data_IF_007292413934
#
_entry.id   IF_007292413934
#
_cell.length_a   1.000
_cell.length_b   1.000
_cell.length_c   1.000
_cell.angle_alpha   90.00
_cell.angle_beta   90.00
_cell.angle_gamma   90.00
#
_symmetry.space_group_name_H-M   'P 1'
#
loop_
_entity.id
_entity.type
_entity.pdbx_description
1 polymer ?
#
# COMPACT_ATOMS: atom_id res chain seq x y z
N UNK A 1 -8.38 -4.39 11.87
CA UNK A 1 -9.32 -5.63 12.12
C UNK A 1 -8.93 -7.30 12.70
N UNK A 2 -8.12 -7.32 11.18
CA UNK A 2 -7.62 -9.13 11.18
C UNK A 2 -7.12 -9.34 12.50
N UNK A 3 -6.17 -8.47 13.09
CA UNK A 3 -5.66 -9.14 14.30
C UNK A 3 -6.85 -9.03 15.47
N UNK A 4 -7.65 -8.08 15.85
CA UNK A 4 -8.84 -8.45 16.49
C UNK A 4 -9.54 -10.00 16.26
N UNK A 5 -9.78 -10.21 15.07
CA UNK A 5 -10.37 -11.22 14.11
C UNK A 5 -9.87 -12.92 14.56
N UNK A 6 -8.49 -12.77 14.51
CA UNK A 6 -7.13 -13.59 14.84
C UNK A 6 -7.15 -14.02 16.31
N UNK A 7 -7.54 -12.63 17.30
CA UNK A 7 -7.57 -12.90 18.53
C UNK A 7 -9.05 -13.65 19.09
N UNK A 8 -9.78 -13.69 18.30
CA UNK A 8 -11.49 -14.18 18.45
C UNK A 8 -11.88 -13.25 18.98
N UNK A 9 -12.06 -12.10 18.43
CA UNK A 9 -13.23 -11.30 18.25
C UNK A 9 -13.94 -11.39 16.66
N UNK A 10 -15.52 -10.97 16.71
CA UNK A 10 -16.30 -11.05 15.91
C UNK A 10 -16.12 -9.52 15.23
N UNK A 11 -15.72 -9.64 14.10
CA UNK A 11 -15.30 -8.11 13.67
C UNK A 11 -16.48 -7.59 12.26
N UNK A 12 -16.70 -6.77 12.59
CA UNK A 12 -17.61 -5.97 11.62
C UNK A 12 -16.59 -5.05 10.68
N UNK A 13 -16.73 -4.80 9.94
CA UNK A 13 -15.92 -3.77 9.12
C UNK A 13 -17.22 -2.84 8.43
N UNK A 14 -17.20 -1.31 8.45
CA UNK A 14 -17.53 -0.39 8.07
C UNK A 14 -16.89 0.43 7.27
N UNK A 15 -17.20 0.53 5.64
CA UNK A 15 -16.68 1.48 4.57
C UNK A 15 -17.47 2.46 4.00
N UNK A 16 -17.43 3.74 4.30
CA UNK A 16 -17.98 4.67 3.44
C UNK A 16 -17.46 4.67 1.83
N UNK A 17 -16.64 3.96 1.28
CA UNK A 17 -16.52 4.08 -0.15
C UNK A 17 -17.31 2.44 -0.80
N UNK A 18 -16.98 1.99 -2.11
CA UNK A 18 -17.51 1.24 -2.44
C UNK A 18 -16.21 0.01 -2.22
N UNK A 19 -15.72 -0.02 -1.89
CA UNK A 19 -13.61 -0.95 -2.09
C UNK A 19 -13.07 -0.41 -0.63
N UNK A 20 -12.38 -1.35 -0.21
CA UNK A 20 -11.20 -1.37 0.39
C UNK A 20 -10.03 -0.87 -0.23
N UNK A 21 -9.15 0.17 0.81
CA UNK A 21 -8.48 0.82 0.53
C UNK A 21 -8.04 2.02 -1.06
N UNK A 22 -8.87 3.01 -1.08
CA UNK A 22 -8.98 3.95 -2.23
C UNK A 22 -7.53 4.26 -2.87
N UNK A 23 -7.86 4.12 -4.10
CA UNK A 23 -6.06 4.64 -4.60
C UNK A 23 -5.02 3.51 -4.89
N UNK A 24 -5.24 2.10 -4.49
CA UNK A 24 -4.58 1.06 -5.18
C UNK A 24 -5.10 0.12 -6.33
N UNK A 25 -4.70 -0.80 -6.44
CA UNK A 25 -5.55 -1.50 -8.02
C UNK A 25 -6.01 -2.55 -7.59
N UNK A 26 -6.97 -2.23 -8.58
CA UNK A 26 -8.56 -2.78 -8.43
C UNK A 26 -8.30 -4.26 -8.36
N UNK A 27 -7.11 -4.99 -8.86
CA UNK A 27 -7.17 -6.55 -8.90
C UNK A 27 -6.24 -7.12 -7.61
N UNK A 28 -5.51 -6.17 -7.03
CA UNK A 28 -5.11 -6.53 -5.67
C UNK A 28 -6.29 -6.72 -4.50
N UNK A 29 -7.21 -5.58 -4.57
CA UNK A 29 -8.32 -5.31 -3.43
C UNK A 29 -9.38 -6.39 -4.21
N UNK A 30 -9.46 -6.82 -5.54
CA UNK A 30 -10.80 -7.89 -5.61
C UNK A 30 -9.96 -9.28 -5.43
N UNK A 31 -8.79 -9.51 -5.08
CA UNK A 31 -8.28 -10.75 -4.43
C UNK A 31 -7.93 -10.96 -3.52
N UNK A 32 -7.97 -10.00 -2.63
CA UNK A 32 -7.91 -9.55 -0.91
C UNK A 32 -9.45 -9.89 -0.52
N UNK A 33 -10.78 -8.84 -1.26
CA UNK A 33 -11.68 -9.14 -0.96
C UNK A 33 -12.27 -10.44 -0.89
N UNK A 34 -11.87 -11.65 -2.12
CA UNK A 34 -12.02 -13.09 -2.18
C UNK A 34 -11.25 -13.35 -1.03
N UNK A 35 -10.14 -13.43 -0.79
CA UNK A 35 -9.56 -14.05 0.34
C UNK A 35 -10.04 -13.93 1.51
N UNK A 36 -10.35 -12.72 1.99
CA UNK A 36 -10.90 -12.39 3.41
C UNK A 36 -12.78 -12.61 3.66
N UNK A 37 -13.35 -12.73 1.94
CA UNK A 37 -14.99 -13.16 2.51
C UNK A 37 -15.46 -13.74 3.95
N UNK A 38 -14.67 -14.69 4.80
CA UNK A 38 -15.25 -15.42 5.33
C UNK A 38 -14.60 -15.16 7.10
N UNK A 39 -13.43 -14.18 6.85
CA UNK A 39 -12.96 -14.01 8.18
C UNK A 39 -13.30 -12.88 8.89
N UNK A 40 -14.61 -11.93 8.20
CA UNK A 40 -15.49 -10.83 9.19
C UNK A 40 -16.39 -11.15 8.94
N UNK A 41 -17.19 -11.05 10.42
CA UNK A 41 -18.38 -11.43 10.27
C UNK A 41 -19.71 -10.27 9.49
N UNK A 42 -19.34 -9.34 9.01
CA UNK A 42 -20.19 -8.38 8.03
C UNK A 42 -19.07 -7.24 7.60
N UNK A 43 -19.20 -7.26 6.58
CA UNK A 43 -18.46 -5.96 5.67
C UNK A 43 -19.44 -5.16 5.39
N UNK A 44 -19.36 -3.74 5.75
CA UNK A 44 -20.91 -2.94 5.07
C UNK A 44 -20.37 -1.67 4.15
N UNK A 45 -19.90 -1.48 3.01
CA UNK A 45 -19.27 -0.98 1.77
C UNK A 45 -20.46 -0.05 1.68
N UNK A 46 -19.93 0.99 1.35
CA UNK A 46 -21.31 2.54 0.91
C UNK A 46 -21.52 2.85 2.01
N UNK A 47 -21.63 2.65 2.98
CA UNK A 47 -22.00 2.87 4.16
C UNK A 47 -21.68 3.48 5.53
N UNK A 48 -22.22 4.54 5.39
CA UNK A 48 -22.07 5.71 6.76
C UNK A 48 -22.51 5.43 8.64
N UNK A 49 -21.76 5.76 9.10
CA UNK A 49 -21.43 5.37 10.61
C UNK A 49 -22.31 7.55 11.10
N UNK A 50 -23.69 6.89 11.30
CA UNK A 50 -24.39 8.60 11.74
C UNK A 50 -23.82 9.06 13.01
N UNK A 51 -24.05 7.58 14.00
CA UNK A 51 -23.82 7.96 15.52
C UNK A 51 -23.59 6.65 15.98
N UNK A 52 -23.00 6.92 17.37
CA UNK A 52 -22.71 6.05 18.58
C UNK A 52 -22.91 6.38 19.52
N UNK A 53 -24.12 5.67 20.34
CA UNK A 53 -24.10 5.55 21.35
C UNK A 53 -24.52 4.55 22.55
N UNK A 54 -24.24 4.85 23.27
CA UNK A 54 -23.94 4.09 24.92
C UNK A 54 -25.28 3.07 24.84
N UNK A 55 -25.30 1.86 24.85
CA UNK A 55 -26.28 1.22 25.49
C UNK A 55 -26.10 0.20 26.66
N UNK A 56 -26.46 0.54 27.85
CA UNK A 56 -25.86 -0.49 28.73
C UNK A 56 -24.29 -0.37 28.66
N UNK A 57 -24.08 -1.64 28.89
CA UNK A 57 -22.64 -2.26 28.47
C UNK A 57 -21.90 -2.31 27.14
N UNK A 58 -22.96 -2.20 26.17
CA UNK A 58 -22.67 -2.28 24.96
C UNK A 58 -22.69 -0.85 23.87
N UNK A 59 -22.43 -0.87 22.83
CA UNK A 59 -22.21 0.29 22.04
C UNK A 59 -23.18 0.56 20.75
N UNK A 60 -24.27 0.72 20.90
CA UNK A 60 -25.23 1.02 19.87
C UNK A 60 -24.90 1.73 18.29
N UNK A 61 -24.68 1.03 17.01
CA UNK A 61 -24.38 2.22 16.33
C UNK A 61 -24.94 2.19 15.49
N UNK A 62 -25.27 3.39 14.53
CA UNK A 62 -26.23 3.34 13.05
C UNK A 62 -25.95 3.87 12.53
N UNK A 63 -26.42 3.16 11.37
CA UNK A 63 -25.60 2.72 9.93
C UNK A 63 -26.50 3.81 9.54
N UNK A 64 -26.22 4.33 8.02
CA UNK A 64 -26.80 4.51 6.64
C UNK A 64 -26.09 4.22 5.16
N UNK A 65 -26.92 3.51 4.55
CA UNK A 65 -26.15 2.74 3.52
C UNK A 65 -26.76 3.79 2.65
N UNK A 66 -25.79 3.04 1.21
CA UNK A 66 -26.52 3.90 0.17
C UNK A 66 -27.65 4.05 -0.74
N UNK A 67 -28.50 3.51 -0.20
CA UNK A 67 -30.19 3.37 -0.35
C UNK A 67 -30.78 4.23 0.60
N UNK A 68 -29.84 5.07 1.47
CA UNK A 68 -30.35 5.93 2.59
C UNK A 68 -31.48 5.55 3.38
N UNK A 69 -31.05 3.87 3.58
CA UNK A 69 -32.01 3.22 4.67
C UNK A 69 -30.59 3.60 5.77
N UNK A 70 -31.48 3.60 7.08
CA UNK A 70 -31.29 3.54 8.15
C UNK A 70 -31.24 1.89 8.82
N UNK A 71 -30.56 2.45 9.77
CA UNK A 71 -30.24 0.55 10.39
C UNK A 71 -29.24 0.67 11.61
N UNK A 72 -29.45 -0.39 12.27
CA UNK A 72 -28.49 -0.30 13.50
C UNK A 72 -27.96 -1.66 14.23
N UNK A 73 -27.01 -1.34 15.08
CA UNK A 73 -26.60 -3.17 14.79
C UNK A 73 -25.85 -2.39 16.79
N UNK A 74 -25.56 -3.50 17.63
CA UNK A 74 -24.90 -3.39 18.66
C UNK A 74 -23.51 -3.96 18.45
N UNK A 75 -22.76 -3.35 19.61
CA UNK A 75 -21.34 -3.79 19.46
C UNK A 75 -20.44 -3.95 21.05
N UNK A 76 -19.95 -4.33 21.27
CA UNK A 76 -19.15 -4.38 22.77
C UNK A 76 -18.07 -2.64 22.61
N UNK A 77 -17.46 -3.03 21.64
CA UNK A 77 -16.31 -2.17 21.26
C UNK A 77 -16.34 -1.58 19.66
N UNK A 78 -15.69 0.08 19.19
CA UNK A 78 -15.82 0.46 18.15
C UNK A 78 -14.69 1.13 18.33
N UNK A 79 -13.86 0.61 17.59
CA UNK A 79 -12.54 1.25 16.50
C UNK A 79 -12.51 2.02 15.49
N UNK A 80 -12.34 3.55 15.98
CA UNK A 80 -12.42 4.02 14.91
C UNK A 80 -11.04 4.77 14.12
N UNK A 81 -11.11 4.00 13.07
CA UNK A 81 -9.63 4.19 11.74
C UNK A 81 -9.89 4.83 10.41
N UNK A 82 -10.40 6.23 10.76
CA UNK A 82 -11.09 7.31 9.15
C UNK A 82 -10.29 7.87 8.77
N UNK A 83 -8.92 7.79 9.11
CA UNK A 83 -7.88 8.32 8.16
C UNK A 83 -7.24 9.20 9.62
N UNK A 84 -6.11 9.98 9.24
CA UNK A 84 -5.19 10.68 9.94
C UNK A 84 -5.29 12.43 9.10
N UNK A 85 -5.07 12.94 10.00
CA UNK A 85 -4.21 15.37 9.88
C UNK A 85 -3.03 15.27 10.20
N UNK A 86 -2.26 15.82 9.69
CA UNK A 86 -0.77 15.98 9.82
C UNK A 86 -1.51 16.70 11.81
N UNK A 87 -0.49 16.34 12.65
CA UNK A 87 -0.33 17.24 13.74
C UNK A 87 0.48 18.47 13.73
N UNK A 88 0.48 19.14 12.77
CA UNK A 88 1.08 20.90 12.91
C UNK A 88 0.03 21.72 13.35
N UNK A 89 -1.15 21.32 14.15
CA UNK A 89 -1.83 22.40 14.92
C UNK A 89 -1.13 23.22 16.64
N UNK A 90 -0.64 24.21 16.67
CA UNK A 90 -0.64 24.30 17.92
C UNK A 90 0.73 24.63 18.13
N UNK A 91 1.51 24.76 17.31
CA UNK A 91 3.40 24.94 16.93
C UNK A 91 3.77 25.83 16.48
N UNK A 92 2.54 27.23 16.95
CA UNK A 92 3.27 28.53 15.69
C UNK A 92 3.92 28.56 15.22
N UNK A 93 3.49 27.78 13.96
CA UNK A 93 4.04 27.69 12.86
C UNK A 93 4.38 29.08 12.06
N UNK A 94 3.53 29.73 12.00
CA UNK A 94 3.33 31.68 11.19
C UNK A 94 4.25 31.97 12.56
N UNK A 95 4.36 31.73 13.43
CA UNK A 95 5.36 32.93 13.96
C UNK A 95 6.86 32.26 13.42
N UNK A 96 7.25 31.38 12.97
CA UNK A 96 8.53 30.60 12.79
C UNK A 96 8.20 30.83 11.34
N UNK A 97 7.69 31.56 10.29
CA UNK A 97 7.66 31.43 8.90
C UNK A 97 7.55 30.27 8.21
N UNK A 98 6.39 29.30 8.88
CA UNK A 98 6.71 27.92 8.48
C UNK A 98 5.20 27.83 7.88
N UNK A 99 5.16 27.64 6.07
CA UNK A 99 4.12 27.29 5.56
C UNK A 99 3.36 25.99 5.60
N UNK A 100 2.11 25.74 5.73
CA UNK A 100 1.76 24.85 5.53
C UNK A 100 0.59 24.96 4.14
N UNK A 101 0.62 23.09 3.51
CA UNK A 101 -0.97 23.29 2.53
C UNK A 101 -2.05 23.41 3.34
N UNK A 102 -3.08 23.37 2.40
CA UNK A 102 -4.95 23.56 2.97
C UNK A 102 -4.69 22.45 3.65
N UNK A 103 -4.23 21.17 3.98
CA UNK A 103 -4.60 20.15 4.58
C UNK A 103 -3.98 20.09 5.93
N UNK A 104 -2.53 20.90 6.32
CA UNK A 104 -2.35 21.58 7.35
C UNK A 104 -0.69 20.37 7.67
N UNK A 105 0.05 20.40 5.88
CA UNK A 105 1.19 19.36 5.94
C UNK A 105 2.03 20.59 5.69
N UNK A 106 2.97 20.38 6.57
CA UNK A 106 4.14 21.27 6.68
C UNK A 106 4.99 21.40 5.02
N UNK A 107 4.81 22.44 4.43
CA UNK A 107 5.65 22.27 2.78
C UNK A 107 7.09 22.22 3.09
N UNK A 108 7.42 21.44 2.27
CA UNK A 108 9.28 20.94 2.46
C UNK A 108 9.46 21.21 1.26
N UNK A 109 11.17 21.14 0.54
CA UNK A 109 11.87 20.97 -0.41
C UNK A 109 12.28 19.33 -0.41
N UNK A 110 12.56 19.22 -1.43
CA UNK A 110 13.80 17.92 -1.93
C UNK A 110 14.73 17.77 -0.59
N UNK A 111 15.03 18.70 0.34
CA UNK A 111 16.24 18.63 1.24
C UNK A 111 15.63 18.49 2.53
N UNK A 112 14.27 18.64 2.11
CA UNK A 112 13.14 18.30 3.74
C UNK A 112 13.31 19.89 4.55
N UNK A 113 13.47 20.89 4.01
CA UNK A 113 13.62 21.95 4.17
C UNK A 113 12.25 22.51 4.14
N UNK A 114 11.99 23.63 5.43
CA UNK A 114 10.79 24.32 5.12
C UNK A 114 10.62 25.45 4.58
N UNK A 115 9.92 26.45 4.52
CA UNK A 115 9.52 27.97 3.91
C UNK A 115 11.34 28.60 4.46
N UNK A 116 11.38 28.16 6.07
CA UNK A 116 12.25 28.69 6.74
C UNK A 116 13.43 27.83 6.77
N UNK A 117 14.87 28.17 6.08
CA UNK A 117 15.61 27.40 5.94
C UNK A 117 16.70 26.77 6.84
N UNK A 118 16.20 26.62 8.24
CA UNK A 118 16.88 26.23 9.05
C UNK A 118 16.21 25.37 9.76
N UNK A 119 14.92 25.50 9.25
CA UNK A 119 13.55 24.62 9.69
C UNK A 119 13.44 23.28 8.82
N UNK A 120 13.46 22.38 9.29
CA UNK A 120 13.43 21.04 8.44
C UNK A 120 12.00 20.35 9.13
N UNK A 121 11.30 19.68 8.50
CA UNK A 121 9.90 18.53 8.44
C UNK A 121 10.04 17.06 7.85
N UNK A 122 9.73 16.22 8.34
CA UNK A 122 10.05 14.65 8.12
C UNK A 122 9.06 13.81 8.21
N UNK A 123 8.17 12.84 7.67
CA UNK A 123 7.50 12.18 8.14
C UNK A 123 6.17 12.36 7.70
N UNK A 124 5.33 11.79 8.55
CA UNK A 124 3.72 12.72 8.78
C UNK A 124 3.36 13.73 8.64
N UNK A 125 4.01 14.63 9.28
CA UNK A 125 3.58 16.40 9.08
C UNK A 125 3.94 16.53 7.86
N UNK A 126 4.56 16.12 6.72
CA UNK A 126 5.54 16.71 5.74
C UNK A 126 4.48 16.16 4.59
N UNK A 127 3.48 15.34 4.68
CA UNK A 127 2.87 14.93 3.43
C UNK A 127 2.60 13.61 3.23
N UNK A 128 1.59 12.44 2.47
CA UNK A 128 1.80 11.36 2.09
C UNK A 128 2.91 11.11 1.40
N UNK A 129 3.14 9.75 1.27
CA UNK A 129 2.68 8.78 1.77
C UNK A 129 2.85 8.58 3.69
N UNK A 130 2.03 8.33 4.07
CA UNK A 130 2.12 8.33 5.87
C UNK A 130 2.80 7.09 6.17
N UNK A 131 4.14 6.77 6.30
CA UNK A 131 4.49 5.51 6.16
C UNK A 131 6.13 6.12 7.39
N UNK A 132 6.20 4.64 8.10
CA UNK A 132 7.35 5.20 8.99
C UNK A 132 8.92 4.98 8.55
N UNK A 133 9.04 4.21 7.08
CA UNK A 133 10.48 3.83 6.70
C UNK A 133 10.24 5.39 5.57
N UNK A 134 9.62 5.52 5.28
CA UNK A 134 9.56 7.61 4.31
C UNK A 134 10.22 8.08 5.89
N UNK A 135 9.43 8.23 6.52
CA UNK A 135 10.27 9.09 7.78
C UNK A 135 11.62 9.21 7.95
N UNK A 136 11.75 7.79 7.95
CA UNK A 136 13.56 7.27 8.80
C UNK A 136 14.51 8.03 7.13
N UNK A 137 13.55 7.65 6.25
CA UNK A 137 14.81 8.44 4.97
C UNK A 137 14.66 9.56 4.38
N UNK A 138 13.49 10.70 5.28
CA UNK A 138 13.70 11.85 4.92
C UNK A 138 14.61 12.15 6.11
N UNK A 139 14.60 12.13 7.40
CA UNK A 139 15.42 12.02 8.32
C UNK A 139 16.54 11.96 8.08
N UNK A 140 17.00 11.08 7.37
CA UNK A 140 18.59 11.13 6.77
C UNK A 140 19.33 12.17 5.57
N UNK A 141 18.14 12.29 4.79
CA UNK A 141 18.14 12.85 4.00
C UNK A 141 18.37 14.89 4.59
N UNK A 142 17.38 14.86 5.83
CA UNK A 142 17.71 16.35 6.24
C UNK A 142 18.74 15.93 7.37
N UNK A 143 19.35 14.98 8.38
CA UNK A 143 20.72 15.10 9.07
C UNK A 143 21.79 15.03 7.73
N UNK A 144 21.99 14.50 6.80
CA UNK A 144 23.49 15.11 5.53
C UNK A 144 23.18 16.37 5.52
N UNK A 145 21.89 17.42 5.19
CA UNK A 145 21.58 18.70 4.68
C UNK A 145 22.25 19.48 5.83
N UNK A 146 22.00 19.21 6.98
CA UNK A 146 22.24 20.16 7.76
C UNK A 146 23.75 19.69 8.64
N UNK A 147 24.10 18.46 8.32
CA UNK A 147 25.55 18.15 8.43
C UNK A 147 26.56 19.00 6.86
N UNK A 148 25.67 19.46 5.92
CA UNK A 148 26.10 20.44 4.93
C UNK A 148 26.91 19.22 4.17
N UNK A 149 26.21 17.98 3.80
CA UNK A 149 26.45 17.15 2.49
C UNK A 149 25.45 17.44 1.68
N UNK A 150 25.79 17.35 0.31
CA UNK A 150 25.06 17.32 -0.72
C UNK A 150 24.12 15.81 -0.55
N UNK A 151 22.35 16.30 -0.24
CA UNK A 151 21.84 15.28 -0.51
C UNK A 151 20.30 15.69 -0.35
N UNK A 152 19.98 14.86 -1.24
CA UNK A 152 18.02 15.18 -1.64
C UNK A 152 17.39 13.71 -1.24
N UNK A 153 16.24 14.30 -1.11
CA UNK A 153 15.04 13.39 -1.25
C UNK A 153 14.87 12.73 -2.72
N UNK A 154 15.39 11.85 -3.73
CA UNK A 154 15.13 11.71 -4.87
C UNK A 154 14.71 10.23 -5.26
N UNK A 155 14.29 9.59 -3.90
CA UNK A 155 13.76 8.01 -3.92
C UNK A 155 12.59 7.93 -5.24
N UNK A 156 12.94 6.77 -6.09
CA UNK A 156 12.08 6.32 -7.16
C UNK A 156 10.88 5.16 -6.61
N UNK A 157 11.08 4.63 -5.71
CA UNK A 157 9.75 3.81 -5.24
C UNK A 157 9.50 3.78 -3.58
N UNK A 158 8.99 4.23 -3.14
CA UNK A 158 8.30 3.82 -1.95
C UNK A 158 7.52 3.01 -1.40
N UNK A 159 7.86 1.43 -0.84
CA UNK A 159 7.03 0.62 -0.54
C UNK A 159 6.19 0.98 0.00
N UNK A 160 4.82 0.12 -0.18
CA UNK A 160 3.67 0.16 0.67
C UNK A 160 3.10 -1.22 1.35
N UNK A 161 2.82 -1.58 2.23
CA UNK A 161 2.72 -2.87 3.39
C UNK A 161 1.45 -2.59 3.88
N UNK A 162 0.45 -3.44 3.24
CA UNK A 162 -0.79 -3.37 4.58
C UNK A 162 -0.65 -4.90 5.11
N UNK A 163 -0.85 -4.80 6.00
CA UNK A 163 -0.38 -6.30 7.17
C UNK A 163 -1.87 -6.60 7.42
N UNK A 164 -2.89 -7.15 6.26
CA UNK A 164 -3.84 -7.81 6.62
C UNK A 164 -3.60 -9.31 6.24
N UNK A 165 -4.56 -10.25 6.65
CA UNK A 165 -4.23 -11.30 6.17
C UNK A 165 -5.11 -11.87 4.81
N UNK A 166 -4.24 -11.93 3.76
CA UNK A 166 -3.11 -11.87 3.19
C UNK A 166 -3.13 -10.54 3.62
N UNK A 167 -1.46 -10.47 3.47
CA UNK A 167 -0.47 -9.42 3.55
C UNK A 167 -1.13 -8.66 1.63
N UNK A 168 -1.37 -6.99 1.55
CA UNK A 168 -1.07 -6.67 0.15
C UNK A 168 0.35 -5.63 0.01
N UNK A 169 1.22 -5.78 -0.78
CA UNK A 169 2.38 -4.97 -0.89
C UNK A 169 2.39 -4.64 -2.55
N UNK A 170 2.74 -2.81 -2.48
CA UNK A 170 3.09 -2.53 -3.74
C UNK A 170 4.12 -1.76 -3.62
N UNK A 171 5.00 -1.44 -4.59
CA UNK A 171 6.12 -0.38 -4.65
C UNK A 171 5.91 0.87 -6.34
N UNK A 172 6.00 1.51 -6.39
CA UNK A 172 6.60 2.69 -7.45
C UNK A 172 5.04 2.60 -8.01
N UNK A 173 4.58 2.46 -9.61
CA UNK A 173 3.17 3.47 -9.72
C UNK A 173 2.29 2.20 -9.88
N UNK A 174 0.91 2.94 -9.74
CA UNK A 174 0.31 1.88 -9.87
C UNK A 174 -0.34 2.02 -11.58
N UNK A 175 -1.29 1.12 -11.81
CA UNK A 175 -1.93 1.51 -13.19
C UNK A 175 -2.63 2.72 -13.67
N UNK A 176 -3.48 3.44 -12.29
CA UNK A 176 -3.93 5.00 -12.77
C UNK A 176 -3.03 5.69 -12.81
N UNK A 177 -2.21 6.04 -12.21
CA UNK A 177 -1.20 7.07 -11.91
C UNK A 177 -0.26 6.44 -13.41
N UNK A 178 0.01 5.22 -13.77
CA UNK A 178 0.75 5.13 -14.96
C UNK A 178 0.18 5.47 -16.40
N UNK A 179 -1.15 5.41 -16.28
CA UNK A 179 -2.20 6.12 -17.39
C UNK A 179 -2.07 7.83 -17.17
N UNK A 180 -2.70 8.06 -16.11
CA UNK A 180 -2.80 9.61 -15.73
C UNK A 180 -1.29 10.40 -16.04
N UNK A 181 0.37 9.72 -16.06
CA UNK A 181 1.35 10.21 -16.46
C UNK A 181 1.24 9.85 -18.40
N UNK A 182 0.57 8.83 -19.03
CA UNK A 182 0.64 9.12 -20.40
C UNK A 182 2.12 7.99 -20.66
N UNK A 183 2.45 7.09 -19.76
CA UNK A 183 3.29 6.36 -20.06
C UNK A 183 2.29 4.96 -20.10
N UNK A 184 2.83 3.93 -21.86
CA UNK A 184 2.41 2.90 -22.12
C UNK A 184 3.34 1.75 -21.48
N UNK A 185 2.24 0.87 -20.64
CA UNK A 185 2.50 -0.27 -20.07
C UNK A 185 1.74 -1.59 -20.58
N UNK A 186 2.85 -2.41 -20.16
CA UNK A 186 2.18 -3.97 -19.74
C UNK A 186 2.03 -4.20 -18.50
N UNK A 187 0.39 -5.00 -18.18
CA UNK A 187 0.78 -5.64 -16.51
C UNK A 187 0.65 -7.07 -16.96
N UNK A 188 1.55 -7.89 -16.52
CA UNK A 188 1.75 -9.23 -16.00
C UNK A 188 1.49 -9.69 -14.35
N UNK A 189 1.14 -10.96 -14.68
CA UNK A 189 0.80 -11.11 -13.00
C UNK A 189 0.89 -12.94 -13.25
N UNK A 190 1.59 -13.70 -12.33
CA UNK A 190 2.01 -14.72 -11.90
C UNK A 190 0.91 -15.25 -10.92
N UNK A 191 0.06 -16.20 -10.57
CA UNK A 191 -0.62 -16.86 -9.73
C UNK A 191 0.47 -17.26 -8.66
N UNK A 192 0.14 -17.30 -7.89
CA UNK A 192 0.32 -18.02 -6.54
C UNK A 192 0.32 -19.85 -6.46
N UNK A 193 -0.70 -19.84 -7.46
CA UNK A 193 -1.16 -21.31 -7.41
C UNK A 193 -0.28 -22.55 -8.21
N UNK A 194 0.55 -21.58 -9.40
CA UNK A 194 1.52 -22.16 -10.41
C UNK A 194 2.90 -22.32 -9.32
N UNK A 195 3.19 -21.30 -7.75
CA UNK A 195 4.14 -21.45 -7.09
C UNK A 195 4.38 -22.90 -6.41
N UNK A 196 5.49 -23.54 -6.34
CA UNK A 196 6.14 -24.75 -5.54
C UNK A 196 5.60 -24.51 -4.22
N UNK A 197 6.76 -23.54 -3.74
CA UNK A 197 6.32 -22.50 -2.49
C UNK A 197 5.27 -22.24 -2.13
N UNK A 198 4.43 -21.66 -2.92
CA UNK A 198 3.24 -21.25 -2.53
C UNK A 198 2.06 -23.02 -2.25
N UNK A 199 2.36 -23.98 -2.89
CA UNK A 199 1.87 -25.27 -3.08
C UNK A 199 2.24 -25.90 -1.71
N UNK A 200 3.14 -25.93 -1.14
CA UNK A 200 3.98 -26.71 -0.31
C UNK A 200 3.41 -25.94 1.08
N UNK A 201 3.17 -24.30 1.02
CA UNK A 201 2.84 -23.71 2.00
C UNK A 201 1.16 -23.71 2.43
N UNK A 202 0.79 -24.46 1.43
CA UNK A 202 -1.11 -24.41 1.45
C UNK A 202 -1.59 -22.69 1.23
N UNK A 203 -0.55 -21.78 0.51
CA UNK A 203 -1.21 -20.69 0.74
C UNK A 203 -1.01 -20.45 -1.10
N UNK A 204 -2.11 -20.78 -1.77
CA UNK A 204 -2.16 -21.11 -3.19
C UNK A 204 -2.64 -19.42 -4.03
N UNK A 205 -3.48 -19.47 -3.24
CA UNK A 205 -3.87 -18.09 -3.37
C UNK A 205 -2.94 -16.50 -3.26
N UNK A 206 -3.69 -15.51 -4.15
CA UNK A 206 -2.69 -14.64 -4.46
C UNK A 206 -1.80 -14.69 -6.25
N UNK A 207 -1.05 -13.52 -5.97
CA UNK A 207 -0.51 -13.27 -7.51
C UNK A 207 0.65 -12.10 -6.81
N UNK A 208 1.99 -12.62 -7.66
CA UNK A 208 2.97 -11.42 -7.84
C UNK A 208 2.53 -10.41 -9.65
N UNK A 209 2.36 -8.90 -9.37
CA UNK A 209 2.23 -8.37 -10.82
C UNK A 209 2.96 -6.95 -10.90
N UNK A 210 3.72 -7.07 -12.29
CA UNK A 210 4.85 -6.28 -12.45
C UNK A 210 3.99 -4.96 -13.33
N UNK A 211 4.00 -3.62 -13.31
CA UNK A 211 4.01 -3.00 -14.52
C UNK A 211 5.14 -2.55 -15.05
N UNK A 212 5.48 -2.74 -16.02
CA UNK A 212 6.82 -2.96 -17.10
C UNK A 212 6.23 -2.06 -18.38
N UNK A 213 7.23 -0.77 -18.45
CA UNK A 213 7.12 0.24 -19.63
C UNK A 213 7.43 -0.42 -20.83
N UNK A 214 6.25 -0.30 -21.70
CA UNK A 214 6.84 -1.07 -23.09
C UNK A 214 7.48 -0.23 -23.66
N UNK A 215 8.04 0.93 -23.55
CA UNK A 215 9.02 1.71 -24.56
C UNK A 215 10.40 0.96 -24.35
N UNK A 216 10.80 0.78 -23.14
CA UNK A 216 12.35 0.45 -22.07
C UNK A 216 11.96 -1.09 -21.53
N UNK A 217 11.01 -1.58 -20.99
CA UNK A 217 11.14 -2.57 -20.57
C UNK A 217 11.30 -2.58 -19.26
N UNK A 218 11.29 -1.08 -18.32
CA UNK A 218 11.44 -1.15 -17.11
C UNK A 218 10.50 -0.89 -16.50
N UNK A 219 10.67 -1.74 -14.67
CA UNK A 219 9.78 -1.70 -14.13
C UNK A 219 9.22 -1.04 -13.64
N UNK A 220 8.37 -0.15 -13.77
CA UNK A 220 7.28 1.43 -13.16
C UNK A 220 6.79 1.06 -12.19
N UNK A 221 6.41 -0.44 -11.72
CA UNK A 221 5.23 -0.22 -10.29
C UNK A 221 5.29 -2.27 -10.49
N UNK A 222 4.94 -2.28 -9.03
CA UNK A 222 4.43 -3.91 -8.52
C UNK A 222 3.66 -3.92 -7.73
N UNK A 223 2.85 -4.87 -7.51
CA UNK A 223 1.82 -5.13 -6.25
C UNK A 223 1.77 -6.79 -6.23
N UNK A 224 2.33 -6.98 -5.12
CA UNK A 224 2.47 -8.54 -4.42
C UNK A 224 0.88 -9.32 -3.35
N UNK A 225 -0.10 -9.89 -3.57
CA UNK A 225 -1.37 -9.85 -3.06
C UNK A 225 -0.93 -11.63 -2.18
N UNK A 226 -0.40 -12.06 -1.06
CA UNK A 226 -0.09 -12.97 -0.71
C UNK A 226 0.58 -12.82 0.30
N UNK A 227 0.94 -13.80 1.35
CA UNK A 227 1.62 -14.32 2.58
C UNK A 227 3.13 -13.92 2.09
N UNK A 228 3.52 -13.12 3.42
CA UNK A 228 4.74 -12.10 3.21
C UNK A 228 5.00 -11.62 2.35
N UNK A 229 3.98 -10.73 1.81
CA UNK A 229 4.05 -9.56 0.43
C UNK A 229 5.30 -8.65 0.95
N UNK A 230 4.70 -8.44 1.97
CA UNK A 230 5.40 -7.08 2.60
C UNK A 230 6.89 -7.49 3.01
N UNK A 231 7.61 -9.01 3.18
CA UNK A 231 9.01 -9.17 3.13
C UNK A 231 9.73 -9.36 1.63
N UNK A 232 8.61 -9.25 0.42
CA UNK A 232 8.91 -9.84 -0.71
C UNK A 232 9.11 -8.32 -1.51
N UNK A 233 8.27 -7.81 -1.55
CA UNK A 233 8.02 -5.75 -2.34
C UNK A 233 9.74 -5.39 -2.00
N UNK A 234 10.50 -5.62 -1.16
CA UNK A 234 11.58 -4.71 -1.60
C UNK A 234 12.22 -4.78 -2.39
N UNK A 235 12.44 -6.58 -3.06
CA UNK A 235 12.98 -6.61 -4.36
C UNK A 235 12.56 -6.06 -5.62
N UNK A 236 11.64 -5.63 -5.36
CA UNK A 236 10.72 -4.98 -6.87
C UNK A 236 11.10 -3.30 -6.36
N UNK A 237 10.78 -2.84 -5.32
CA UNK A 237 11.34 -1.37 -4.48
C UNK A 237 13.00 -0.97 -5.22
N UNK A 238 13.73 -1.97 -5.28
CA UNK A 238 15.45 -1.93 -5.43
C UNK A 238 15.20 -1.85 -7.09
N UNK A 239 14.52 -3.05 -7.21
CA UNK A 239 14.49 -2.77 -9.08
C UNK A 239 13.95 -1.62 -9.69
N UNK A 240 13.28 -0.79 -9.00
CA UNK A 240 12.47 0.48 -9.69
C UNK A 240 13.38 1.66 -9.35
N UNK A 241 14.42 0.96 -7.83
CA UNK A 241 15.71 2.20 -7.91
C UNK A 241 16.78 2.11 -8.95
N UNK A 242 16.88 1.19 -9.16
CA UNK A 242 17.71 1.00 -9.97
C UNK A 242 17.56 0.73 -11.50
N UNK A 243 16.62 1.23 -11.67
CA UNK A 243 15.97 1.56 -12.93
C UNK A 243 16.01 -0.47 -14.03
N UNK A 244 15.92 -1.17 -13.42
CA UNK A 244 16.28 -2.33 -13.94
C UNK A 244 14.96 -2.69 -14.67
N UNK A 245 15.64 -3.45 -15.95
CA UNK A 245 14.15 -3.84 -16.85
C UNK A 245 13.61 -5.55 -16.57
N UNK A 246 12.73 -5.68 -17.01
CA UNK A 246 12.21 -6.95 -16.87
C UNK A 246 12.80 -8.00 -17.15
N UNK A 247 14.04 -7.96 -18.19
CA UNK A 247 15.42 -9.27 -18.56
C UNK A 247 16.16 -9.40 -17.00
N UNK A 248 16.60 -8.11 -16.13
CA UNK A 248 17.35 -8.08 -15.36
C UNK A 248 17.04 -9.45 -14.20
N UNK A 249 15.57 -9.14 -13.73
CA UNK A 249 14.72 -9.61 -13.27
C UNK A 249 14.64 -11.55 -13.75
N UNK A 250 14.17 -11.62 -14.99
CA UNK A 250 14.94 -12.93 -15.72
C UNK A 250 15.36 -13.50 -15.00
N UNK A 251 16.71 -12.92 -15.56
CA UNK A 251 18.02 -13.22 -15.26
C UNK A 251 18.31 -13.31 -14.05
N UNK A 252 17.85 -12.73 -13.12
CA UNK A 252 18.36 -12.88 -11.66
C UNK A 252 17.84 -14.60 -11.18
N UNK A 253 18.71 -15.06 -10.87
CA UNK A 253 18.44 -16.35 -9.83
C UNK A 253 18.17 -16.31 -8.87
N UNK A 254 16.65 -17.24 -8.63
CA UNK A 254 15.93 -16.81 -7.34
C UNK A 254 16.22 -18.28 -6.40
N UNK A 255 16.86 -18.53 -5.50
CA UNK A 255 16.65 -19.84 -4.94
C UNK A 255 15.08 -20.49 -4.80
N UNK A 256 15.52 -22.06 -4.89
CA UNK A 256 13.89 -22.95 -5.48
C UNK A 256 14.01 -24.07 -3.78
N UNK A 257 13.36 -24.13 -2.91
CA UNK A 257 11.94 -23.29 -3.96
C UNK A 257 11.27 -22.30 -2.89
N UNK A 258 11.42 -21.29 -3.34
CA UNK A 258 10.31 -19.84 -2.43
C UNK A 258 9.38 -18.72 -3.04
N UNK A 259 8.90 -18.11 -2.66
CA UNK A 259 7.77 -16.76 -3.39
C UNK A 259 8.34 -16.07 -3.77
N UNK A 260 9.79 -15.81 -3.57
CA UNK A 260 10.40 -14.49 -4.35
C UNK A 260 10.68 -15.20 -5.96
N UNK A 261 11.02 -16.62 -6.08
CA UNK A 261 10.42 -16.95 -7.34
C UNK A 261 9.20 -16.83 -8.46
N UNK A 262 8.74 -16.03 -7.74
CA UNK A 262 6.92 -15.59 -8.36
C UNK A 262 7.56 -14.05 -9.04
N UNK A 263 8.60 -13.34 -8.19
CA UNK A 263 9.23 -12.27 -8.92
C UNK A 263 9.77 -12.71 -10.36
N UNK A 264 10.46 -13.57 -10.61
CA UNK A 264 10.98 -13.87 -11.75
C UNK A 264 9.99 -14.53 -12.75
N UNK A 265 9.21 -15.11 -12.45
CA UNK A 265 8.42 -15.94 -13.18
C UNK A 265 7.67 -14.76 -13.80
N UNK A 266 6.99 -13.59 -13.02
CA UNK A 266 6.34 -12.44 -13.60
C UNK A 266 7.00 -11.86 -14.65
N UNK A 267 8.41 -11.46 -14.55
CA UNK A 267 9.18 -11.19 -15.68
C UNK A 267 9.41 -12.13 -16.74
N UNK A 268 9.35 -13.15 -16.57
CA UNK A 268 9.86 -14.54 -17.98
C UNK A 268 7.71 -14.61 -18.33
N UNK A 269 6.46 -14.07 -17.92
CA UNK A 269 5.39 -14.21 -18.43
C UNK A 269 5.35 -12.80 -19.43
N UNK A 270 5.83 -11.56 -18.74
CA UNK A 270 6.63 -10.97 -19.83
C UNK A 270 6.52 -10.94 -21.33
N UNK A 271 7.81 -11.58 -21.19
CA UNK A 271 8.21 -12.05 -22.53
C UNK A 271 7.81 -13.49 -23.08
N UNK A 272 6.86 -14.09 -22.07
CA UNK A 272 6.03 -15.50 -23.06
C UNK A 272 6.39 -16.65 -22.69
N UNK A 273 7.32 -16.71 -21.79
CA UNK A 273 8.10 -18.32 -21.66
C UNK A 273 8.75 -18.37 -20.57
N UNK A 274 7.71 -18.20 -19.38
CA UNK A 274 7.17 -18.70 -18.28
C UNK A 274 7.37 -20.31 -17.48
N UNK A 275 7.93 -20.72 -16.80
CA UNK A 275 8.44 -22.13 -16.80
C UNK A 275 7.26 -22.70 -15.86
N UNK A 276 6.52 -21.90 -15.09
CA UNK A 276 5.44 -23.36 -14.33
C UNK A 276 4.01 -22.32 -14.30
N UNK A 277 3.75 -21.84 -15.32
CA UNK A 277 2.48 -21.55 -16.28
C UNK A 277 2.28 -21.34 -17.39
N UNK A 278 0.81 -21.06 -17.95
CA UNK A 278 0.96 -20.66 -19.22
C UNK A 278 0.91 -19.24 -19.59
N UNK A 279 1.01 -18.94 -21.20
CA UNK A 279 0.34 -17.74 -21.61
C UNK A 279 -0.70 -18.17 -22.15
N UNK A 280 -1.89 -17.23 -21.81
CA UNK A 280 -2.93 -16.84 -21.74
C UNK A 280 -3.13 -16.11 -23.05
N UNK A 281 -3.51 -16.84 -24.30
CA UNK A 281 -3.78 -15.96 -25.37
C UNK A 281 -4.88 -15.45 -25.52
#
# INVERSE_FOLDING_TARGET
ATIYQSLGSKVSIVEVTGNFMPGMDEDLIREYKKMSKDIFEDIFFETKVNEISKKGKSLKVNFKNKEDKDFSKEYDKVLVSVGQKPNSENLNLDKAGVETDDKGFIKINEKQQTSTPHIYAIGDVSGPPLLAHKASYEGGVAAEVIAGKKAVNDAKAIPAVIYTEPEIATCGLNQSEAKEKGIDFKTVKFPWSASGRAVAMNEKRGFTKLLINTENDRIIGAGIVGKNAGDMISELALAIEMAANARDLELTIHPHPTLSETIMESAELYYGHPTHTMKRK
#
